data_IF_311925718678
#
_entry.id   IF_311925718678
#
_cell.length_a   1.000
_cell.length_b   1.000
_cell.length_c   1.000
_cell.angle_alpha   90.00
_cell.angle_beta   90.00
_cell.angle_gamma   90.00
#
_symmetry.space_group_name_H-M   'P 1'
#
loop_
_entity.id
_entity.type
_entity.pdbx_description
1 polymer ?
#
# COMPACT_ATOMS: atom_id res chain seq x y z
N UNK A 1 -15.94 6.18 -1.37
CA UNK A 1 -15.15 7.11 -2.39
C UNK A 1 -14.01 7.15 -1.96
N UNK A 2 -13.04 7.57 -2.68
CA UNK A 2 -11.74 7.62 -2.62
C UNK A 2 -11.51 9.36 -1.88
N UNK A 3 -9.86 8.30 -1.29
CA UNK A 3 -9.55 9.58 0.14
C UNK A 3 -8.73 10.42 -1.07
N UNK A 4 -9.46 11.95 -0.57
CA UNK A 4 -8.79 13.14 -1.57
C UNK A 4 -7.20 13.14 -0.94
N UNK A 5 -6.33 13.38 -1.84
CA UNK A 5 -4.41 13.54 -1.89
C UNK A 5 -4.07 14.40 -0.54
N UNK A 6 -4.81 15.98 -0.67
CA UNK A 6 -4.18 16.11 0.38
C UNK A 6 -4.90 16.21 2.32
N UNK A 7 -5.90 14.62 2.48
CA UNK A 7 -5.93 14.07 3.42
C UNK A 7 -5.56 13.01 3.53
N UNK A 8 -4.33 12.42 2.79
CA UNK A 8 -4.18 11.37 3.16
C UNK A 8 -3.13 11.71 4.31
N UNK A 9 -2.08 12.79 4.56
CA UNK A 9 -1.46 12.72 5.74
C UNK A 9 -2.23 12.83 7.04
N UNK A 10 -3.09 13.54 6.75
CA UNK A 10 -3.89 13.56 7.75
C UNK A 10 -4.47 12.39 8.50
N UNK A 11 -5.71 11.45 7.52
CA UNK A 11 -5.85 10.86 7.65
C UNK A 11 -4.98 9.01 8.25
N UNK A 12 -3.39 9.39 8.00
CA UNK A 12 -2.41 8.49 8.14
C UNK A 12 -2.29 8.92 9.73
N UNK A 13 -2.08 10.23 10.09
CA UNK A 13 -2.00 10.82 11.47
C UNK A 13 -2.87 9.93 12.28
N UNK A 14 -4.36 10.27 12.20
CA UNK A 14 -5.35 10.25 13.01
C UNK A 14 -5.62 8.76 12.92
N UNK A 15 -5.20 7.74 12.47
CA UNK A 15 -5.06 6.29 12.33
C UNK A 15 -4.07 5.61 12.30
N UNK A 16 -3.12 5.78 12.99
CA UNK A 16 -1.95 5.17 13.33
C UNK A 16 -1.87 3.86 13.88
N UNK A 17 -2.76 3.70 14.67
CA UNK A 17 -2.83 2.22 15.02
C UNK A 17 -3.21 1.27 14.22
N UNK A 18 -4.32 1.71 13.46
CA UNK A 18 -4.99 1.26 12.67
C UNK A 18 -4.12 0.48 10.91
N UNK A 19 -3.37 1.46 11.08
CA UNK A 19 -2.42 1.31 9.92
C UNK A 19 -0.98 0.45 10.22
N UNK A 20 -0.62 0.47 11.45
CA UNK A 20 0.24 -0.20 12.11
C UNK A 20 -0.48 -1.70 12.46
N UNK A 21 -1.18 -1.61 12.52
CA UNK A 21 -2.11 -3.22 13.03
C UNK A 21 -1.91 -3.99 11.17
N UNK A 22 -2.45 -3.14 10.59
CA UNK A 22 -2.54 -4.14 9.14
C UNK A 22 -1.26 -4.13 8.62
N UNK A 23 -0.30 -3.25 8.59
CA UNK A 23 1.15 -3.73 8.58
C UNK A 23 1.26 -5.07 8.78
N UNK A 24 1.50 -5.04 10.12
CA UNK A 24 1.87 -6.00 11.21
C UNK A 24 0.87 -7.42 10.44
N UNK A 25 -0.48 -7.75 10.47
CA UNK A 25 -1.02 -8.07 9.48
C UNK A 25 -0.59 -8.80 8.40
N UNK A 26 -0.14 -7.60 7.83
CA UNK A 26 0.38 -8.35 6.64
C UNK A 26 1.41 -8.80 5.86
N UNK A 27 1.96 -8.41 6.84
CA UNK A 27 3.91 -8.71 7.22
C UNK A 27 3.81 -10.13 8.08
N UNK A 28 2.92 -10.46 9.12
CA UNK A 28 2.61 -12.09 9.18
C UNK A 28 2.24 -13.00 8.67
N UNK A 29 1.98 -12.62 7.55
CA UNK A 29 1.30 -13.45 6.17
C UNK A 29 1.90 -14.23 5.47
N UNK A 30 2.90 -14.71 5.47
CA UNK A 30 3.95 -15.24 4.69
C UNK A 30 3.41 -15.68 3.20
N UNK A 31 4.25 -15.19 2.30
CA UNK A 31 3.73 -15.54 1.12
C UNK A 31 2.30 -15.00 0.15
N UNK A 32 1.63 -13.98 1.41
CA UNK A 32 0.77 -13.11 0.47
C UNK A 32 1.40 -11.93 -0.59
N UNK A 33 0.98 -12.28 -1.38
CA UNK A 33 1.66 -11.26 -2.60
C UNK A 33 0.57 -9.71 -2.39
N UNK A 34 -0.72 -10.11 -2.82
CA UNK A 34 -2.18 -8.99 -3.43
C UNK A 34 -2.93 -9.94 -2.11
N UNK A 35 -3.61 -8.53 -2.05
CA UNK A 35 -5.11 -8.43 -1.51
C UNK A 35 -6.42 -7.58 -1.79
N UNK A 36 -7.20 -7.97 -2.51
CA UNK A 36 -8.29 -6.42 -2.24
C UNK A 36 -9.73 -7.34 -1.71
N UNK A 37 -10.72 -6.19 -1.60
CA UNK A 37 -11.76 -7.05 -0.77
C UNK A 37 -12.25 -8.44 -1.62
N UNK A 38 -11.96 -8.87 -2.88
CA UNK A 38 -12.76 -9.82 -3.33
C UNK A 38 -11.61 -11.37 -3.87
N UNK A 39 -10.16 -10.44 -3.64
CA UNK A 39 -9.47 -11.42 -4.54
C UNK A 39 -8.08 -11.44 -3.37
N UNK A 40 -7.49 -12.81 -3.05
CA UNK A 40 -5.92 -13.15 -2.55
C UNK A 40 -4.94 -13.49 -3.84
N UNK A 41 -4.32 -13.10 -3.49
CA UNK A 41 -2.72 -14.02 -4.41
C UNK A 41 -1.99 -14.11 -3.61
N UNK A 42 -1.03 -15.49 -3.59
CA UNK A 42 -0.33 -15.82 -2.74
C UNK A 42 1.01 -16.79 -3.31
N UNK A 43 1.60 -16.42 -2.77
CA UNK A 43 3.23 -17.17 -3.33
C UNK A 43 2.64 -18.52 -4.06
N UNK A 44 3.11 -19.12 -5.08
CA UNK A 44 2.68 -20.23 -5.34
C UNK A 44 3.46 -22.13 -4.48
N UNK A 45 4.28 -21.24 -3.83
CA UNK A 45 5.18 -22.61 -3.27
C UNK A 45 4.62 -22.21 -1.95
N UNK A 46 3.42 -21.10 -1.56
CA UNK A 46 3.15 -21.34 -0.25
C UNK A 46 1.88 -22.43 0.47
N UNK A 47 1.57 -22.52 -0.71
CA UNK A 47 -0.16 -23.19 -0.53
C UNK A 47 -1.05 -22.65 -0.27
N UNK A 48 -2.31 -23.54 -0.02
CA UNK A 48 -3.55 -22.60 0.32
C UNK A 48 -3.85 -22.65 2.05
N UNK A 49 -2.65 -22.54 3.27
CA UNK A 49 -2.48 -22.21 4.08
C UNK A 49 -3.04 -21.04 5.15
N UNK A 50 -3.37 -19.95 4.37
CA UNK A 50 -3.97 -18.74 4.64
C UNK A 50 -5.31 -18.42 3.60
N UNK A 51 -6.13 -19.38 4.06
CA UNK A 51 -7.11 -18.85 3.06
C UNK A 51 -8.00 -17.76 3.52
N UNK A 52 -9.34 -17.80 2.40
CA UNK A 52 -9.56 -16.46 2.41
C UNK A 52 -10.33 -16.34 3.92
N UNK A 53 -10.80 -17.15 5.00
CA UNK A 53 -11.47 -16.49 6.28
C UNK A 53 -10.04 -15.94 7.06
N UNK A 54 -8.55 -16.00 6.38
CA UNK A 54 -7.77 -15.31 7.36
C UNK A 54 -7.32 -14.11 7.20
N UNK A 55 -8.12 -13.80 5.71
CA UNK A 55 -7.81 -12.33 5.54
C UNK A 55 -8.72 -11.05 6.30
N UNK A 56 -10.17 -11.55 6.71
CA UNK A 56 -11.53 -10.96 7.36
C UNK A 56 -10.70 -9.77 7.91
N UNK A 57 -10.04 -10.06 9.39
CA UNK A 57 -9.48 -8.92 9.67
C UNK A 57 -8.71 -8.02 8.96
N UNK A 58 -7.95 -8.05 8.26
CA UNK A 58 -7.04 -7.56 6.95
C UNK A 58 -8.11 -6.58 6.45
N UNK A 59 -9.20 -7.29 5.80
CA UNK A 59 -10.01 -6.51 5.00
C UNK A 59 -10.98 -5.83 5.51
N UNK A 60 -11.41 -5.83 6.95
CA UNK A 60 -12.43 -5.28 7.71
C UNK A 60 -11.06 -3.42 7.36
N UNK A 61 -10.21 -4.04 8.15
CA UNK A 61 -8.93 -2.48 8.61
C UNK A 61 -9.17 -1.64 6.83
N UNK A 62 -8.61 -2.13 6.11
CA UNK A 62 -8.73 -2.22 4.62
C UNK A 62 -10.18 -1.19 4.21
N UNK A 63 -10.96 -1.77 4.34
CA UNK A 63 -12.61 -1.06 4.82
C UNK A 63 -12.26 0.41 5.22
N UNK A 64 -12.16 0.27 6.35
CA UNK A 64 -11.74 1.57 7.43
C UNK A 64 -10.89 2.73 7.20
N UNK A 65 -9.46 2.07 6.17
CA UNK A 65 -8.63 3.16 6.21
C UNK A 65 -8.97 3.88 4.65
N UNK A 66 -9.96 2.71 3.67
CA UNK A 66 -10.07 3.00 2.36
C UNK A 66 -9.15 2.74 1.71
N UNK A 67 -8.53 1.91 1.90
CA UNK A 67 -7.30 0.85 1.03
C UNK A 67 -8.28 -0.40 0.01
N UNK A 68 -7.82 0.12 -1.10
CA UNK A 68 -8.35 -1.08 -2.08
C UNK A 68 -7.33 -2.40 -2.57
N UNK A 69 -6.05 -1.79 -2.70
CA UNK A 69 -5.56 -2.91 -2.76
C UNK A 69 -4.12 -2.94 -1.50
N UNK A 70 -3.86 -4.38 -0.51
CA UNK A 70 -2.76 -4.27 -0.44
C UNK A 70 -1.57 -5.31 -1.09
N UNK A 71 -0.14 -4.85 -1.37
CA UNK A 71 0.11 -5.54 -2.13
C UNK A 71 1.79 -5.54 -1.13
N UNK A 72 2.35 -6.91 -0.91
CA UNK A 72 3.29 -7.44 -0.20
C UNK A 72 4.35 -7.53 -1.07
N UNK A 73 5.94 -6.94 -0.77
CA UNK A 73 7.17 -7.32 -1.48
C UNK A 73 8.12 -7.53 -0.56
N UNK A 74 8.68 -8.77 -0.58
CA UNK A 74 10.01 -9.23 0.11
C UNK A 74 10.90 -9.14 -0.77
N UNK A 75 11.82 -8.34 -0.27
CA UNK A 75 13.21 -7.90 -0.61
C UNK A 75 14.58 -8.47 0.27
N UNK A 76 15.11 -9.69 -0.05
CA UNK A 76 16.09 -10.05 0.52
C UNK A 76 15.54 -10.44 1.89
N UNK A 77 16.06 -9.39 3.63
CA UNK A 77 15.58 -9.68 4.82
C UNK A 77 14.77 -8.86 4.83
N UNK A 78 14.15 -7.47 3.82
CA UNK A 78 12.91 -6.56 4.35
C UNK A 78 11.79 -6.55 3.80
N UNK A 79 10.49 -6.70 4.58
CA UNK A 79 9.87 -6.42 3.78
C UNK A 79 8.81 -5.37 3.66
N UNK A 80 8.37 -5.11 2.23
CA UNK A 80 7.57 -3.85 1.97
C UNK A 80 6.33 -4.18 1.64
N UNK A 81 5.41 -3.09 2.14
CA UNK A 81 4.01 -3.00 2.22
C UNK A 81 3.77 -1.85 1.79
N UNK A 82 2.39 -1.84 0.40
CA UNK A 82 1.51 -1.05 -0.42
C UNK A 82 0.31 -1.10 0.40
N UNK A 83 -0.07 -0.04 0.65
CA UNK A 83 -1.48 0.31 0.56
C UNK A 83 -2.00 1.26 -0.16
N UNK A 84 -2.87 0.92 -1.27
CA UNK A 84 -2.74 1.29 -2.26
C UNK A 84 -4.32 1.89 -1.96
N UNK A 85 -4.68 3.09 -2.38
CA UNK A 85 -5.85 3.89 -2.13
C UNK A 85 -6.63 3.40 -3.57
N UNK A 86 -7.24 4.66 -4.38
CA UNK A 86 -8.15 4.09 -4.96
C UNK A 86 -7.14 4.28 -6.39
N UNK A 87 -6.90 3.13 -6.99
CA UNK A 87 -5.98 3.27 -8.26
C UNK A 87 -7.03 3.47 -9.17
N UNK A 88 -6.74 4.35 -10.18
CA UNK A 88 -7.25 4.91 -11.59
C UNK A 88 -6.36 4.21 -12.89
N UNK A 89 -7.32 3.87 -13.15
CA UNK A 89 -6.14 3.26 -14.47
C UNK A 89 -7.27 3.87 -16.11
N UNK A 90 -6.17 3.79 -16.94
CA UNK A 90 -6.88 3.81 -18.13
C UNK A 90 -6.45 2.70 -19.24
N UNK A 91 -6.89 2.61 -20.01
CA UNK A 91 -6.38 1.45 -21.32
C UNK A 91 -4.98 2.59 -21.56
N UNK A 92 -4.35 3.55 -21.35
CA UNK A 92 -2.85 3.74 -21.63
C UNK A 92 -2.27 3.84 -20.71
N UNK A 93 -2.52 4.65 -19.57
CA UNK A 93 -1.80 3.74 -18.20
C UNK A 93 -2.38 3.89 -17.21
N UNK A 94 -2.12 2.82 -15.72
CA UNK A 94 -2.06 3.07 -14.41
C UNK A 94 -1.59 3.87 -13.83
N UNK A 95 -2.42 4.50 -12.57
CA UNK A 95 -1.71 4.86 -11.71
C UNK A 95 -2.35 4.60 -9.96
N UNK A 96 -0.88 4.49 -9.38
CA UNK A 96 -1.01 3.71 -8.58
C UNK A 96 -0.49 4.71 -7.00
N UNK A 97 -1.55 5.13 -5.94
CA UNK A 97 -1.31 5.83 -5.06
C UNK A 97 -1.38 5.41 -3.43
N UNK A 98 -0.89 5.47 -2.60
CA UNK A 98 -1.15 5.70 -1.65
C UNK A 98 -0.02 5.63 0.00
N UNK A 99 0.37 4.59 0.74
CA UNK A 99 0.93 4.34 1.54
C UNK A 99 1.65 3.28 1.65
N UNK A 100 3.33 3.55 1.76
CA UNK A 100 4.19 2.26 1.76
C UNK A 100 5.02 2.46 3.33
N UNK A 101 4.94 1.41 3.64
CA UNK A 101 5.67 0.96 4.60
C UNK A 101 7.04 0.16 4.40
N UNK A 102 8.40 0.62 4.23
CA UNK A 102 9.17 0.19 4.12
C UNK A 102 10.50 0.15 5.35
N UNK A 103 11.25 -0.36 5.74
CA UNK A 103 12.05 -0.86 6.62
C UNK A 103 12.99 0.02 6.56
N UNK A 104 13.80 0.39 5.41
CA UNK A 104 14.76 0.90 5.17
C UNK A 104 14.24 2.46 4.44
N UNK A 105 15.29 3.25 4.07
CA UNK A 105 14.99 4.72 3.68
C UNK A 105 15.02 4.81 2.03
N UNK A 106 15.95 3.46 1.69
CA UNK A 106 15.73 3.41 0.03
C UNK A 106 14.58 2.83 -0.46
N UNK A 107 13.12 3.37 -0.80
CA UNK A 107 12.31 2.78 -1.48
C UNK A 107 12.41 2.54 -2.57
N UNK A 108 13.15 3.10 -3.76
CA UNK A 108 13.49 3.04 -5.15
C UNK A 108 12.50 4.01 -5.54
N UNK A 109 12.00 5.19 -4.95
CA UNK A 109 11.32 6.30 -5.93
C UNK A 109 11.92 7.72 -4.87
N UNK A 110 11.98 8.37 -6.29
CA UNK A 110 12.54 9.70 -6.10
C UNK A 110 11.66 10.04 -4.75
N UNK A 111 12.46 10.76 -3.76
CA UNK A 111 11.78 11.69 -2.71
C UNK A 111 11.06 12.71 -3.25
N UNK A 112 9.76 13.19 -2.73
CA UNK A 112 9.63 15.07 -3.54
C UNK A 112 8.75 15.55 -2.28
N UNK A 113 8.69 16.59 -2.31
CA UNK A 113 8.05 17.34 -1.27
C UNK A 113 6.04 16.98 -1.28
N UNK A 114 5.37 17.04 -2.20
CA UNK A 114 4.79 16.35 -2.65
C UNK A 114 4.15 15.47 -3.49
N UNK A 115 3.57 13.90 -3.14
CA UNK A 115 3.51 13.15 -4.48
C UNK A 115 2.21 13.92 -5.57
N UNK A 116 1.47 14.74 -5.18
CA UNK A 116 1.23 15.47 -6.22
C UNK A 116 1.51 16.26 -7.16
N UNK A 117 2.94 16.47 -6.99
CA UNK A 117 3.83 17.04 -7.93
C UNK A 117 4.03 16.37 -9.06
N UNK A 118 3.78 15.04 -8.76
CA UNK A 118 3.83 13.62 -10.08
C UNK A 118 2.61 13.47 -10.19
N UNK A 119 1.55 13.89 -9.92
CA UNK A 119 0.57 12.86 -9.82
C UNK A 119 -0.30 13.61 -11.14
N UNK A 120 0.00 14.07 -12.21
CA UNK A 120 -0.72 15.40 -12.92
C UNK A 120 -0.83 14.01 -14.54
N UNK A 121 -1.03 13.30 -14.79
CA UNK A 121 -1.05 12.50 -15.81
C UNK A 121 0.05 11.95 -16.49
N UNK A 122 1.05 12.49 -15.47
CA UNK A 122 2.61 11.73 -16.43
C UNK A 122 3.34 10.46 -15.71
N UNK A 123 3.95 9.45 -16.79
CA UNK A 123 4.64 8.82 -16.11
C UNK A 123 5.42 9.05 -15.09
N UNK A 124 5.87 8.47 -13.88
CA UNK A 124 6.63 8.45 -13.09
C UNK A 124 6.31 7.75 -11.54
N UNK A 125 7.23 8.43 -11.20
CA UNK A 125 6.90 8.00 -9.38
C UNK A 125 7.75 9.11 -8.25
N UNK A 126 7.39 8.72 -6.77
CA UNK A 126 7.79 9.75 -6.15
C UNK A 126 7.34 9.45 -4.88
N UNK A 127 7.50 9.45 -3.51
CA UNK A 127 7.80 9.35 -2.22
C UNK A 127 7.80 10.62 -1.26
N UNK A 128 7.12 10.58 -0.35
CA UNK A 128 7.28 11.81 0.78
C UNK A 128 6.92 10.85 2.02
N UNK A 129 8.06 10.59 2.68
CA UNK A 129 7.92 10.23 4.07
C UNK A 129 7.54 11.39 5.01
N UNK A 130 6.25 10.42 6.04
CA UNK A 130 5.61 10.88 6.90
C UNK A 130 6.15 10.53 8.28
N UNK A 131 7.15 9.85 8.10
CA UNK A 131 7.67 9.11 9.51
C UNK A 131 7.84 7.56 10.04
N UNK A 132 8.69 6.70 10.97
CA UNK A 132 8.32 5.97 11.65
C UNK A 132 8.68 4.61 10.35
N UNK A 133 9.24 4.76 9.07
CA UNK A 133 9.16 3.89 7.91
C UNK A 133 7.91 4.11 6.98
N UNK A 134 7.19 5.14 7.38
CA UNK A 134 5.90 4.94 6.35
C UNK A 134 6.33 6.10 5.66
N UNK A 135 5.82 5.91 4.42
CA UNK A 135 5.57 6.69 3.02
C UNK A 135 4.31 7.01 2.52
N UNK A 136 4.21 8.04 1.47
CA UNK A 136 3.29 8.45 0.87
C UNK A 136 3.92 8.26 -0.57
N UNK A 137 3.38 7.69 -1.47
CA UNK A 137 3.94 6.91 -2.99
C UNK A 137 2.94 7.33 -3.47
N UNK A 138 3.33 7.46 -5.03
CA UNK A 138 2.81 7.67 -6.26
C UNK A 138 3.45 6.96 -7.73
N UNK A 139 2.96 6.18 -8.21
CA UNK A 139 3.72 5.27 -9.26
C UNK A 139 2.51 5.15 -10.80
N UNK A 140 2.93 5.52 -11.66
CA UNK A 140 2.12 5.64 -13.05
C UNK A 140 3.16 5.02 -13.85
N UNK A 141 2.55 4.14 -14.77
CA UNK A 141 3.21 3.56 -16.17
C UNK A 141 2.64 4.36 -16.95
#
# INVERSE_FOLDING_TARGET
PPVAKTRMPARWAANREKFERLRALVTGFEGLRRLTQLNVQLEPSTGPRHGESAMGPCRALMRELGIDTVRRQQEGTETFVYLDVVSSGSATFAQSRGYLHAPSLDVGFPVVVSVDTVATGRRGAGAKPLGDGWWLYYEAD
#
